data_IF_406706198818
#
_entry.id   IF_406706198818
#
_cell.length_a   1.000
_cell.length_b   1.000
_cell.length_c   1.000
_cell.angle_alpha   90.00
_cell.angle_beta   90.00
_cell.angle_gamma   90.00
#
_symmetry.space_group_name_H-M   'P 1'
#
loop_
_entity.id
_entity.type
_entity.pdbx_description
1 polymer ?
#
# COMPACT_ATOMS: atom_id res chain seq x y z
N UNK A 1 10.94 -24.70 17.66
CA UNK A 1 12.86 -23.48 17.90
C UNK A 1 11.96 -22.07 17.33
N UNK A 2 13.24 -21.36 17.24
CA UNK A 2 13.38 -20.00 16.19
C UNK A 2 13.35 -19.95 15.36
N UNK A 3 13.36 -19.74 14.20
CA UNK A 3 13.94 -19.51 12.90
C UNK A 3 14.94 -18.54 12.76
N UNK A 4 15.89 -19.02 12.35
CA UNK A 4 17.39 -18.73 11.75
C UNK A 4 17.20 -17.53 10.55
N UNK A 5 18.50 -17.09 10.72
CA UNK A 5 18.61 -16.39 9.22
C UNK A 5 18.56 -16.28 7.67
N UNK A 6 18.62 -17.96 8.20
CA UNK A 6 18.70 -18.82 6.67
C UNK A 6 17.42 -19.26 6.29
N UNK A 7 17.17 -19.68 7.21
CA UNK A 7 15.05 -19.98 7.43
C UNK A 7 14.44 -18.24 6.70
N UNK A 8 14.82 -17.52 7.11
CA UNK A 8 14.24 -16.12 6.81
C UNK A 8 14.97 -15.67 5.12
N UNK A 9 15.80 -15.83 4.89
CA UNK A 9 16.44 -16.11 3.43
C UNK A 9 15.87 -16.88 2.54
N UNK A 10 15.89 -18.12 2.91
CA UNK A 10 15.33 -18.99 1.98
C UNK A 10 13.82 -19.13 1.62
N UNK A 11 12.78 -18.29 2.94
CA UNK A 11 11.63 -18.46 2.48
C UNK A 11 11.05 -16.85 1.77
N UNK A 12 11.99 -16.43 1.67
CA UNK A 12 11.97 -15.15 1.02
C UNK A 12 12.34 -15.21 -1.16
N UNK A 13 13.59 -16.14 -0.96
CA UNK A 13 13.96 -16.53 -2.08
C UNK A 13 13.03 -17.78 -3.00
N UNK A 14 12.28 -18.30 -2.00
CA UNK A 14 11.35 -19.61 -2.71
C UNK A 14 9.89 -18.24 -2.92
N UNK A 15 9.83 -17.42 -2.41
CA UNK A 15 8.41 -16.31 -2.80
C UNK A 15 8.74 -15.85 -3.81
N UNK A 16 10.44 -15.28 -3.88
CA UNK A 16 10.40 -14.66 -4.97
C UNK A 16 10.64 -15.24 -6.11
N UNK A 17 10.89 -16.92 -6.54
CA UNK A 17 11.07 -17.54 -7.23
C UNK A 17 9.55 -17.80 -7.78
N UNK A 18 8.59 -18.34 -6.87
CA UNK A 18 7.30 -18.41 -6.90
C UNK A 18 6.32 -17.63 -7.56
N UNK A 19 6.75 -16.29 -7.44
CA UNK A 19 5.74 -15.13 -7.50
C UNK A 19 5.98 -14.45 -8.52
N UNK A 20 7.47 -14.71 -9.67
CA UNK A 20 7.76 -14.46 -10.61
C UNK A 20 8.45 -15.41 -11.48
N UNK A 21 7.44 -16.14 -11.75
CA UNK A 21 8.01 -17.07 -13.12
C UNK A 21 8.01 -16.21 -14.38
N UNK A 22 7.92 -15.33 -14.55
CA UNK A 22 8.54 -14.33 -15.93
C UNK A 22 10.12 -14.24 -15.55
N UNK A 23 10.53 -14.34 -14.27
CA UNK A 23 11.88 -14.35 -14.37
C UNK A 23 12.63 -15.23 -14.50
N UNK A 24 12.20 -16.40 -13.22
CA UNK A 24 12.48 -17.75 -13.33
C UNK A 24 12.00 -19.29 -13.23
N UNK A 25 10.95 -19.00 -14.20
CA UNK A 25 10.33 -19.74 -15.25
C UNK A 25 10.25 -19.56 -16.74
N UNK A 26 9.13 -20.48 -17.39
CA UNK A 26 8.53 -20.11 -18.72
C UNK A 26 7.84 -18.61 -18.99
N UNK A 27 7.04 -18.10 -17.99
CA UNK A 27 6.05 -17.33 -18.45
C UNK A 27 6.53 -15.66 -19.05
N UNK A 28 5.64 -15.51 -19.94
CA UNK A 28 6.41 -14.13 -20.29
C UNK A 28 5.48 -13.22 -19.80
N UNK A 29 5.70 -12.15 -18.84
CA UNK A 29 5.30 -10.38 -18.99
C UNK A 29 6.38 -9.31 -19.43
N UNK A 30 5.88 -8.65 -19.94
CA UNK A 30 6.59 -7.68 -21.38
C UNK A 30 5.99 -6.71 -20.67
N UNK A 31 5.26 -6.26 -19.83
CA UNK A 31 5.05 -5.11 -19.31
C UNK A 31 4.89 -4.43 -17.76
N UNK A 32 5.54 -4.07 -17.11
CA UNK A 32 5.24 -3.41 -15.32
C UNK A 32 3.75 -3.93 -15.01
N UNK A 33 2.74 -3.49 -15.54
CA UNK A 33 1.56 -4.08 -15.46
C UNK A 33 1.00 -5.07 -15.33
N UNK A 34 1.59 -5.99 -16.61
CA UNK A 34 1.63 -7.66 -16.47
C UNK A 34 2.22 -8.09 -15.75
N UNK A 35 3.36 -7.83 -15.15
CA UNK A 35 3.92 -8.14 -14.28
C UNK A 35 3.60 -8.25 -13.08
N UNK A 36 3.16 -7.03 -12.51
CA UNK A 36 2.21 -6.52 -11.27
C UNK A 36 1.26 -7.33 -10.80
N UNK A 37 0.38 -7.76 -12.61
CA UNK A 37 -1.29 -8.31 -12.34
C UNK A 37 -0.84 -9.94 -12.19
N UNK A 38 0.33 -10.64 -12.69
CA UNK A 38 1.03 -11.93 -12.34
C UNK A 38 1.63 -12.27 -11.11
N UNK A 39 1.62 -10.96 -10.19
CA UNK A 39 2.32 -11.09 -8.83
C UNK A 39 0.96 -11.05 -7.90
N UNK A 40 0.05 -10.11 -8.56
CA UNK A 40 -1.07 -9.90 -7.35
C UNK A 40 -1.83 -11.19 -7.46
N UNK A 41 -2.18 -11.97 -8.76
CA UNK A 41 -2.58 -13.19 -9.05
C UNK A 41 -2.13 -14.43 -8.15
N UNK A 42 -0.85 -14.63 -8.63
CA UNK A 42 0.29 -15.58 -7.90
C UNK A 42 -0.10 -15.46 -5.90
N UNK A 43 0.11 -14.31 -5.26
CA UNK A 43 -0.26 -13.97 -4.10
C UNK A 43 -2.10 -14.27 -3.72
N UNK A 44 -3.03 -13.66 -4.48
CA UNK A 44 -4.50 -14.10 -3.84
C UNK A 44 -4.31 -15.44 -3.50
N UNK A 45 -4.18 -16.39 -4.97
CA UNK A 45 -3.73 -17.99 -4.43
C UNK A 45 -3.47 -18.47 -3.45
N UNK A 46 -2.06 -17.68 -3.10
CA UNK A 46 -1.88 -18.36 -1.50
C UNK A 46 -2.39 -17.95 -0.70
N UNK A 47 -2.88 -16.88 -0.42
CA UNK A 47 -3.07 -16.17 0.46
C UNK A 47 -4.55 -16.71 0.85
N UNK A 48 -5.56 -17.00 0.32
CA UNK A 48 -7.00 -17.68 0.69
C UNK A 48 -7.69 -16.79 1.24
N UNK A 49 -7.94 -15.82 1.20
CA UNK A 49 -8.68 -14.34 2.33
C UNK A 49 -10.15 -14.64 2.21
N UNK A 50 -10.26 -14.86 3.47
CA UNK A 50 -11.99 -14.68 3.08
C UNK A 50 -12.35 -13.06 3.53
N UNK A 51 -11.72 -11.97 3.41
CA UNK A 51 -11.36 -11.04 3.60
C UNK A 51 -10.79 -9.91 2.55
N UNK A 52 -11.09 -8.67 1.74
CA UNK A 52 -10.09 -7.81 0.91
C UNK A 52 -9.37 -7.66 2.10
N UNK A 53 -9.97 -7.06 2.74
CA UNK A 53 -9.34 -6.43 4.00
C UNK A 53 -8.65 -7.24 5.07
N UNK A 54 -8.08 -8.67 4.95
CA UNK A 54 -7.81 -9.38 5.91
C UNK A 54 -5.85 -9.33 5.60
N UNK A 55 -5.26 -9.19 6.57
CA UNK A 55 -3.75 -8.50 6.73
C UNK A 55 -3.39 -7.35 5.97
N UNK A 56 -4.54 -6.12 6.35
CA UNK A 56 -4.47 -4.84 6.39
C UNK A 56 -3.86 -4.64 7.84
N UNK A 57 -2.77 -3.87 8.44
CA UNK A 57 -2.15 -3.84 9.78
C UNK A 57 -3.13 -2.47 10.01
N UNK A 58 -3.81 -2.77 10.83
CA UNK A 58 -4.63 -1.31 11.82
C UNK A 58 -3.78 -0.74 12.35
N UNK A 59 -2.90 -1.01 12.88
CA UNK A 59 -1.59 -0.03 13.45
C UNK A 59 -1.08 0.82 12.96
N UNK A 60 -0.79 0.75 11.40
CA UNK A 60 -0.02 1.70 10.68
C UNK A 60 -0.88 3.18 10.60
N UNK A 61 -0.10 4.02 9.82
CA UNK A 61 -0.42 5.21 9.94
C UNK A 61 -1.94 5.47 9.01
N UNK A 62 -3.25 6.69 9.92
CA UNK A 62 -4.13 6.76 9.50
C UNK A 62 -3.98 6.81 8.03
N UNK A 63 -3.47 7.91 7.38
CA UNK A 63 -3.73 8.07 5.79
C UNK A 63 -2.60 6.92 4.83
N UNK A 64 -2.20 6.19 5.70
CA UNK A 64 -1.39 4.52 4.77
C UNK A 64 -2.66 3.76 5.18
N UNK A 65 -3.51 3.42 6.00
CA UNK A 65 -4.53 2.82 6.29
C UNK A 65 -5.38 2.98 5.67
N UNK A 66 -5.79 4.03 5.36
CA UNK A 66 -7.02 4.66 4.43
C UNK A 66 -6.76 4.07 2.88
N UNK A 67 -5.91 4.91 2.46
CA UNK A 67 -4.97 3.98 1.20
C UNK A 67 -4.95 3.19 0.62
N UNK A 68 -4.72 1.94 1.95
CA UNK A 68 -4.44 0.06 1.61
C UNK A 68 -5.66 0.11 1.75
N UNK A 69 -6.74 0.44 2.27
CA UNK A 69 -7.94 -0.49 2.36
C UNK A 69 -8.65 0.19 0.83
N UNK A 70 -8.13 1.34 0.36
CA UNK A 70 -8.71 1.93 -1.15
C UNK A 70 -7.97 1.13 -2.16
N UNK A 71 -7.14 1.08 -2.08
CA UNK A 71 -5.91 0.05 -2.86
C UNK A 71 -6.51 -1.59 -2.65
N UNK A 72 -7.14 -1.88 -1.99
CA UNK A 72 -7.61 -3.47 -1.65
C UNK A 72 -9.05 -3.29 -2.55
N UNK A 73 -9.80 -2.87 -2.24
CA UNK A 73 -11.14 -2.42 -2.91
C UNK A 73 -10.76 -2.24 -4.22
N UNK A 74 -9.90 -1.47 -4.90
CA UNK A 74 -9.76 -1.07 -6.86
C UNK A 74 -9.23 -2.78 -6.81
N UNK A 75 -8.71 -3.02 -6.06
CA UNK A 75 -7.51 -4.23 -6.30
C UNK A 75 -8.40 -5.65 -6.98
N UNK A 76 -9.44 -5.38 -5.71
CA UNK A 76 -10.26 -6.80 -5.91
C UNK A 76 -11.41 -6.54 -6.81
N UNK A 77 -11.60 -5.28 -7.52
CA UNK A 77 -12.91 -4.96 -8.36
C UNK A 77 -13.80 -4.62 -7.44
N UNK A 78 -14.32 -4.44 -6.58
CA UNK A 78 -15.29 -4.19 -5.87
C UNK A 78 -15.73 -2.41 -5.60
N UNK A 79 -17.21 -2.47 -6.28
CA UNK A 79 -17.83 -1.04 -6.01
C UNK A 79 -18.02 -0.84 -4.88
N UNK A 80 -17.08 -0.33 -3.76
CA UNK A 80 -17.40 0.75 -2.44
C UNK A 80 -16.95 1.93 -2.31
N UNK A 81 -18.33 2.48 -1.98
CA UNK A 81 -18.02 4.04 -2.04
C UNK A 81 -17.60 4.27 -0.27
N UNK A 82 -16.54 5.20 -0.13
CA UNK A 82 -16.50 5.33 0.97
C UNK A 82 -17.42 5.85 2.18
N UNK A 83 -17.37 5.74 3.14
CA UNK A 83 -18.69 5.86 4.38
C UNK A 83 -18.28 7.76 4.18
N UNK A 84 -19.42 8.38 3.94
CA UNK A 84 -19.80 9.72 4.34
C UNK A 84 -20.22 10.17 5.73
N UNK A 85 -19.24 11.44 6.74
CA UNK A 85 -20.09 11.29 8.02
C UNK A 85 -19.49 12.58 8.65
N UNK A 86 -19.91 13.15 9.64
CA UNK A 86 -19.66 14.17 9.67
C UNK A 86 -18.06 14.73 10.83
N UNK A 87 -17.76 15.18 10.54
CA UNK A 87 -16.21 15.90 11.18
C UNK A 87 -14.87 15.21 10.10
N UNK A 88 -13.94 15.93 10.65
CA UNK A 88 -12.45 16.16 9.99
C UNK A 88 -11.53 14.43 9.83
N UNK A 89 -12.64 13.55 10.29
CA UNK A 89 -12.41 11.92 10.10
C UNK A 89 -12.80 11.30 8.42
N UNK A 90 -13.43 11.82 8.50
CA UNK A 90 -14.88 11.48 7.20
C UNK A 90 -13.64 12.50 5.99
N UNK A 91 -13.83 13.40 6.16
CA UNK A 91 -13.38 14.62 4.92
C UNK A 91 -11.25 13.95 4.81
N UNK A 92 -10.76 13.48 5.96
CA UNK A 92 -9.07 13.05 5.66
C UNK A 92 -9.34 11.63 4.85
N UNK A 93 -10.25 10.44 5.39
CA UNK A 93 -10.50 9.75 4.48
C UNK A 93 -10.86 9.62 2.77
N UNK A 94 -12.34 10.84 2.80
CA UNK A 94 -12.21 11.03 1.64
C UNK A 94 -10.77 12.18 0.70
N UNK A 95 -9.75 12.37 1.32
CA UNK A 95 -8.54 13.13 0.41
C UNK A 95 -7.75 11.86 0.03
N UNK A 96 -7.81 10.97 1.25
CA UNK A 96 -6.66 9.95 1.15
C UNK A 96 -7.17 9.12 0.36
N UNK A 97 -8.64 8.80 0.11
CA UNK A 97 -8.98 7.66 -1.47
C UNK A 97 -9.15 8.54 -2.47
N UNK A 98 -8.82 9.81 -2.65
CA UNK A 98 -9.21 10.54 -3.82
C UNK A 98 -7.46 10.11 -4.43
N UNK A 99 -6.15 10.80 -3.11
CA UNK A 99 -4.85 11.03 -3.51
C UNK A 99 -4.74 9.27 -3.79
N UNK A 100 -5.26 8.24 -3.31
CA UNK A 100 -5.40 6.57 -4.04
C UNK A 100 -5.66 6.48 -5.33
N UNK A 101 -6.59 7.27 -5.82
CA UNK A 101 -7.19 7.01 -7.30
C UNK A 101 -6.69 7.58 -8.03
N UNK A 102 -5.99 8.85 -7.72
CA UNK A 102 -5.16 9.68 -8.18
C UNK A 102 -3.30 9.01 -8.67
N UNK A 103 -2.99 7.61 -8.04
CA UNK A 103 -2.19 7.17 -7.65
C UNK A 103 -0.78 8.09 -6.62
N UNK A 104 -1.23 8.75 -5.67
CA UNK A 104 -0.56 9.76 -5.03
C UNK A 104 -0.68 9.15 -3.71
N UNK A 105 0.47 8.76 -3.01
CA UNK A 105 0.47 8.19 -1.52
C UNK A 105 -0.14 9.12 -0.56
N UNK A 106 -0.97 9.30 0.11
CA UNK A 106 -1.45 10.28 0.82
C UNK A 106 -0.65 10.47 1.79
N UNK A 107 0.47 9.68 2.58
CA UNK A 107 0.94 9.55 3.74
C UNK A 107 2.54 10.50 3.50
N UNK A 108 2.89 9.53 2.39
CA UNK A 108 4.25 10.25 1.96
C UNK A 108 4.11 12.07 2.01
N UNK A 109 2.82 12.03 1.03
CA UNK A 109 2.48 13.89 0.46
C UNK A 109 2.54 14.13 1.47
N UNK A 110 1.77 14.20 2.76
CA UNK A 110 1.20 14.87 4.09
C UNK A 110 2.71 14.79 4.70
N UNK A 111 3.14 13.99 4.20
CA UNK A 111 4.99 14.02 5.42
C UNK A 111 5.76 15.13 4.62
N UNK A 112 6.07 15.19 3.48
CA UNK A 112 6.22 16.11 2.33
C UNK A 112 6.32 17.54 2.60
N UNK A 113 4.59 17.96 2.59
CA UNK A 113 3.55 18.75 2.76
C UNK A 113 4.10 19.79 4.70
N UNK A 114 4.56 18.74 5.55
CA UNK A 114 4.26 18.76 6.73
C UNK A 114 6.20 19.02 7.28
N UNK A 115 7.03 18.70 6.66
CA UNK A 115 8.10 19.53 6.33
C UNK A 115 8.31 20.50 5.90
N UNK A 116 8.07 20.63 4.72
CA UNK A 116 7.71 22.45 3.62
C UNK A 116 7.10 23.31 5.23
N UNK A 117 6.06 22.92 5.66
CA UNK A 117 5.62 23.72 7.27
C UNK A 117 6.45 23.62 8.20
N UNK A 118 7.26 23.36 8.88
CA UNK A 118 8.22 22.99 9.59
C UNK A 118 9.54 23.68 9.20
N UNK A 119 9.44 23.85 7.77
CA UNK A 119 10.78 24.44 7.95
C UNK A 119 10.57 26.50 7.55
N UNK A 120 9.45 26.32 7.09
CA UNK A 120 8.82 27.80 7.14
C UNK A 120 8.30 28.36 8.39
N UNK A 121 8.24 27.34 9.43
CA UNK A 121 8.37 27.81 11.01
C UNK A 121 9.49 28.03 11.53
N UNK A 122 10.58 27.27 11.00
CA UNK A 122 11.87 27.89 11.43
C UNK A 122 12.16 29.29 10.95
N UNK A 123 11.68 29.73 9.74
CA UNK A 123 12.43 30.78 8.88
C UNK A 123 11.62 31.87 9.61
N UNK A 124 10.38 31.67 10.52
CA UNK A 124 10.39 32.80 10.72
C UNK A 124 10.45 32.88 12.36
N UNK A 125 11.41 31.70 12.95
CA UNK A 125 11.68 32.20 14.03
C UNK A 125 13.09 32.44 13.81
N UNK A 126 13.93 32.86 12.50
CA UNK A 126 14.45 33.10 12.74
C UNK A 126 14.60 34.57 12.07
N UNK A 127 13.73 35.04 12.12
CA UNK A 127 13.51 36.78 12.05
C UNK A 127 13.22 37.44 12.84
N UNK A 128 12.59 36.56 13.51
CA UNK A 128 12.37 37.28 15.16
C UNK A 128 13.59 37.59 16.62
#
# INVERSE_FOLDING_TARGET
>A
EPFSVDDVAGGIVAKLVHRHPHVFGDATATTPEEVKEHWLRTKAVEKRRASVTEGVPLGQPGLALAAKLASRVRTAGLDVTLPRGEGIGYELLALAGRAEAEGVDPEAALRAAARAYRDAIRAEEAAG
#
